data_IF_191839328667
#
_entry.id   IF_191839328667
#
_cell.length_a   1.000
_cell.length_b   1.000
_cell.length_c   1.000
_cell.angle_alpha   90.00
_cell.angle_beta   90.00
_cell.angle_gamma   90.00
#
_symmetry.space_group_name_H-M   'P 1'
#
loop_
_entity.id
_entity.type
_entity.pdbx_description
1 polymer ?
#
# COMPACT_ATOMS: atom_id res chain seq x y z
N UNK A 1 -7.88 -10.46 7.43
CA UNK A 1 -7.37 -9.07 7.92
C UNK A 1 -5.28 -9.59 7.74
N UNK A 2 -4.84 -8.78 6.99
CA UNK A 2 -3.34 -8.59 6.32
C UNK A 2 -2.77 -7.76 6.86
N UNK A 3 -1.53 -7.82 7.49
CA UNK A 3 -1.05 -6.71 8.40
C UNK A 3 0.60 -6.53 7.89
N UNK A 4 0.65 -6.77 6.62
CA UNK A 4 1.89 -6.42 5.84
C UNK A 4 1.75 -6.02 4.25
N UNK A 5 2.38 -4.73 4.04
CA UNK A 5 2.26 -3.97 2.90
C UNK A 5 3.33 -3.92 2.11
N UNK A 6 3.69 -3.90 1.00
CA UNK A 6 5.24 -3.49 0.13
C UNK A 6 4.91 -3.23 -1.17
N UNK A 7 5.19 -2.32 -1.74
CA UNK A 7 5.34 -2.07 -3.08
C UNK A 7 5.28 -3.12 -3.81
N UNK A 8 6.32 -3.87 -3.74
CA UNK A 8 6.70 -5.14 -4.27
C UNK A 8 5.78 -6.39 -4.06
N UNK A 9 5.03 -6.24 -3.14
CA UNK A 9 3.54 -7.01 -3.16
C UNK A 9 2.75 -6.65 -3.78
N UNK A 10 2.37 -5.09 -3.92
CA UNK A 10 1.23 -5.11 -4.62
C UNK A 10 1.56 -4.65 -6.50
N UNK A 11 2.94 -4.39 -6.70
CA UNK A 11 3.48 -4.65 -7.87
C UNK A 11 3.67 -6.05 -8.50
N UNK A 12 3.50 -7.39 -7.92
CA UNK A 12 3.78 -8.49 -8.28
C UNK A 12 2.50 -9.25 -8.01
N UNK A 13 1.39 -8.65 -7.70
CA UNK A 13 0.03 -9.23 -7.51
C UNK A 13 -0.21 -9.87 -6.20
N UNK A 14 0.99 -9.88 -5.41
CA UNK A 14 0.16 -10.77 -4.35
C UNK A 14 -0.76 -10.61 -3.43
N UNK A 15 -0.85 -9.18 -3.29
CA UNK A 15 -2.36 -8.45 -2.40
C UNK A 15 -3.14 -9.38 -2.91
N UNK A 16 -3.40 -9.22 -4.64
CA UNK A 16 -4.46 -9.80 -5.04
C UNK A 16 -4.48 -11.47 -5.05
N UNK A 17 -3.70 -12.04 -5.11
CA UNK A 17 -3.70 -13.66 -4.78
C UNK A 17 -4.46 -13.79 -3.35
N UNK A 18 -3.64 -13.08 -2.47
CA UNK A 18 -4.15 -12.94 -1.26
C UNK A 18 -5.94 -13.27 -0.81
N UNK A 19 -6.20 -11.79 -1.90
CA UNK A 19 -7.63 -11.55 -1.91
C UNK A 19 -8.26 -12.51 -2.49
N UNK A 20 -7.77 -13.15 -3.50
CA UNK A 20 -8.59 -14.38 -4.66
C UNK A 20 -8.58 -15.61 -3.75
N UNK A 21 -7.80 -15.80 -2.62
CA UNK A 21 -7.82 -16.87 -1.02
C UNK A 21 -8.95 -16.92 -0.21
N UNK A 22 -9.27 -15.32 0.06
CA UNK A 22 -10.30 -14.99 0.88
C UNK A 22 -10.04 -14.03 1.90
N UNK A 23 -9.01 -12.89 1.43
CA UNK A 23 -8.28 -11.79 2.54
C UNK A 23 -9.43 -10.99 1.95
N UNK A 24 -9.76 -10.09 2.75
CA UNK A 24 -11.30 -9.20 2.86
C UNK A 24 -10.41 -7.77 3.45
N UNK A 25 -9.25 -7.65 3.76
CA UNK A 25 -8.96 -6.32 4.39
C UNK A 25 -7.30 -6.43 4.64
N UNK A 26 -7.39 -4.83 4.96
CA UNK A 26 -5.72 -5.03 5.27
C UNK A 26 -5.69 -3.70 5.98
N UNK A 27 -4.60 -3.59 7.10
CA UNK A 27 -3.86 -2.87 8.04
C UNK A 27 -2.49 -2.23 8.04
N UNK A 28 -1.97 -1.53 7.45
CA UNK A 28 -0.47 -1.22 7.69
C UNK A 28 -0.49 0.23 8.75
N UNK A 29 0.41 -0.04 9.55
CA UNK A 29 0.72 0.91 10.43
C UNK A 29 2.12 1.76 10.12
N UNK A 30 2.33 3.13 10.92
CA UNK A 30 3.80 3.39 10.27
C UNK A 30 5.07 2.37 10.55
N UNK A 31 5.05 1.70 11.23
CA UNK A 31 6.28 1.26 11.36
C UNK A 31 6.34 -0.29 10.21
N UNK A 32 4.87 -0.55 9.88
CA UNK A 32 5.36 -1.25 8.49
C UNK A 32 5.59 -0.45 7.43
N UNK A 33 5.16 0.24 7.06
CA UNK A 33 5.82 1.00 5.99
C UNK A 33 7.26 2.05 5.91
N UNK A 34 7.81 2.11 7.40
CA UNK A 34 9.01 2.21 7.39
C UNK A 34 9.98 1.39 6.99
N UNK A 35 9.57 0.21 7.64
CA UNK A 35 10.37 -1.32 6.61
C UNK A 35 9.76 -1.55 5.46
N UNK A 36 8.72 -1.58 4.87
CA UNK A 36 9.11 -1.84 3.37
C UNK A 36 9.82 -0.72 2.70
N UNK A 37 9.65 0.42 2.92
CA UNK A 37 10.66 1.57 2.47
C UNK A 37 11.97 1.30 2.49
N UNK A 38 12.46 1.01 3.78
CA UNK A 38 13.68 1.03 4.25
C UNK A 38 14.65 -0.18 3.83
N UNK A 39 13.94 -1.09 3.52
CA UNK A 39 14.31 -2.43 3.36
C UNK A 39 13.91 -3.08 2.16
N UNK A 40 13.71 -2.43 0.72
CA UNK A 40 13.67 -2.17 -0.37
C UNK A 40 14.21 -0.97 -1.46
N UNK A 41 14.44 -1.25 -2.62
CA UNK A 41 14.68 -0.70 -3.38
C UNK A 41 13.24 -0.13 -4.80
N UNK A 42 12.27 -0.41 -3.75
CA UNK A 42 10.99 -0.19 -4.70
C UNK A 42 10.78 1.20 -4.73
N UNK A 43 10.72 1.50 -3.91
CA UNK A 43 10.79 3.20 -3.47
C UNK A 43 11.89 4.38 -4.56
N UNK A 44 12.84 3.76 -4.43
CA UNK A 44 13.96 4.27 -5.09
C UNK A 44 13.58 5.96 -6.37
N UNK A 45 12.92 4.72 -7.24
CA UNK A 45 12.35 6.12 -8.60
C UNK A 45 11.60 7.12 -8.39
N UNK A 46 10.58 6.67 -7.49
CA UNK A 46 9.56 7.44 -6.59
C UNK A 46 10.02 8.83 -5.52
N UNK A 47 10.82 8.27 -4.94
CA UNK A 47 11.77 8.97 -4.14
C UNK A 47 12.45 10.04 -4.86
N UNK A 48 13.29 9.76 -5.56
CA UNK A 48 14.50 10.27 -6.48
C UNK A 48 13.21 11.66 -7.01
N UNK A 49 12.56 11.20 -7.48
CA UNK A 49 11.65 12.12 -8.56
C UNK A 49 10.85 12.86 -7.32
N UNK A 50 10.12 12.88 -6.63
CA UNK A 50 9.87 13.67 -5.27
C UNK A 50 10.72 15.07 -4.70
N UNK A 51 12.28 14.42 -4.64
CA UNK A 51 13.34 14.52 -3.78
C UNK A 51 14.09 16.32 -5.37
N UNK A 52 14.03 15.58 -6.46
CA UNK A 52 14.35 16.52 -7.62
C UNK A 52 12.79 17.48 -7.44
N UNK A 53 12.26 17.43 -7.20
CA UNK A 53 10.63 18.36 -7.34
C UNK A 53 10.92 19.14 -5.89
N UNK A 54 11.79 19.09 -5.41
CA UNK A 54 11.86 19.96 -4.05
C UNK A 54 11.04 19.96 -2.96
N UNK A 55 10.43 18.32 -3.12
CA UNK A 55 9.32 17.74 -1.73
C UNK A 55 10.34 17.41 -0.61
N UNK A 56 9.70 18.03 0.51
CA UNK A 56 10.01 17.54 2.25
C UNK A 56 10.49 16.31 1.98
N UNK A 57 10.93 15.46 3.34
CA UNK A 57 10.78 14.24 3.92
C UNK A 57 9.52 13.66 4.32
N UNK A 58 8.66 14.56 4.98
CA UNK A 58 7.19 14.58 5.27
C UNK A 58 6.39 14.20 3.77
N UNK A 59 6.54 15.25 3.05
CA UNK A 59 5.96 15.17 1.81
C UNK A 59 6.16 13.78 0.96
N UNK A 60 7.07 13.47 1.15
CA UNK A 60 7.78 12.35 0.05
C UNK A 60 7.02 11.11 1.23
N UNK A 61 7.75 11.11 2.10
CA UNK A 61 6.92 9.87 3.56
C UNK A 61 5.07 9.42 2.84
N UNK A 62 4.59 10.45 3.17
CA UNK A 62 3.06 10.28 3.11
C UNK A 62 2.57 10.52 1.21
N UNK A 63 3.57 10.78 0.25
CA UNK A 63 3.12 10.49 -0.91
C UNK A 63 3.01 9.28 -1.10
N UNK A 64 4.29 8.32 -0.56
CA UNK A 64 4.58 6.97 -0.64
C UNK A 64 3.33 6.22 0.03
N UNK A 65 3.31 6.58 0.89
CA UNK A 65 2.35 5.53 1.67
C UNK A 65 1.06 5.98 1.39
N UNK A 66 0.48 6.74 0.86
CA UNK A 66 -1.15 7.15 0.79
C UNK A 66 -0.75 6.58 -0.85
N UNK A 67 0.17 7.00 -1.81
CA UNK A 67 0.24 5.86 -3.00
C UNK A 67 -0.10 4.58 -2.85
N UNK A 68 0.55 3.43 -1.99
CA UNK A 68 0.79 2.08 -1.43
C UNK A 68 -0.98 2.09 -0.77
N UNK A 69 -1.75 2.80 -0.21
CA UNK A 69 -3.11 2.82 0.56
C UNK A 69 -3.87 2.70 -0.25
N UNK A 70 -4.02 3.83 -1.41
CA UNK A 70 -4.68 3.71 -2.62
C UNK A 70 -4.77 2.66 -3.52
N UNK A 71 -3.46 2.34 -3.87
CA UNK A 71 -3.77 1.12 -4.84
C UNK A 71 -4.21 -0.07 -3.83
N UNK A 72 -4.17 -0.54 -2.86
CA UNK A 72 -4.54 -1.65 -1.94
C UNK A 72 -5.52 -1.67 -1.68
N UNK A 73 -5.98 -0.13 -1.52
CA UNK A 73 -7.51 -0.01 -1.45
C UNK A 73 -8.41 -0.23 -2.53
N UNK A 74 -7.98 0.11 -4.01
CA UNK A 74 -8.64 -0.25 -5.79
C UNK A 74 -8.48 -1.95 -4.92
N UNK A 75 -7.56 -2.58 -4.99
CA UNK A 75 -7.57 -3.84 -5.38
C UNK A 75 -8.62 -4.49 -4.35
N UNK A 76 -8.99 -3.62 -3.06
CA UNK A 76 -9.82 -4.40 -2.49
C UNK A 76 -11.47 -3.53 -2.62
N UNK A 77 -11.36 -2.63 -3.78
CA UNK A 77 -12.89 -2.37 -4.10
C UNK A 77 -13.86 -3.31 -4.23
N UNK A 78 -13.68 -4.61 -5.14
CA UNK A 78 -14.59 -5.20 -5.33
C UNK A 78 -15.16 -5.97 -3.98
N UNK A 79 -14.07 -6.16 -2.78
CA UNK A 79 -14.46 -6.96 -1.69
C UNK A 79 -15.26 -5.76 -0.74
N UNK A 80 -15.38 -4.43 -0.84
CA UNK A 80 -16.04 -3.78 -0.16
C UNK A 80 -17.17 -3.43 -0.83
N UNK A 81 -17.61 -3.30 -2.41
CA UNK A 81 -18.63 -3.46 -2.88
C UNK A 81 -19.82 -4.97 -2.73
N UNK A 82 -19.22 -5.67 -2.81
CA UNK A 82 -19.63 -7.02 -2.49
C UNK A 82 -20.37 -7.29 -1.19
N UNK A 83 -19.64 -6.63 -0.26
CA UNK A 83 -19.96 -6.90 1.04
C UNK A 83 -20.93 -5.92 1.55
N UNK A 84 -21.21 -4.81 0.78
CA UNK A 84 -21.95 -3.80 0.89
C UNK A 84 -20.91 -3.00 2.17
N UNK A 85 -19.85 -2.77 1.78
CA UNK A 85 -19.13 -1.80 3.18
C UNK A 85 -18.48 -2.59 4.18
N UNK A 86 -19.11 -3.62 4.51
CA UNK A 86 -18.70 -4.45 5.60
C UNK A 86 -17.03 -4.92 5.61
N UNK A 87 -16.43 -5.10 4.52
CA UNK A 87 -14.94 -5.11 4.03
C UNK A 87 -14.75 -5.01 3.18
N UNK A 88 -13.31 -5.17 2.53
CA UNK A 88 -12.88 -4.43 2.17
C UNK A 88 -11.94 -2.94 2.28
N UNK A 89 -11.84 -2.67 3.46
CA UNK A 89 -10.82 -1.59 3.80
C UNK A 89 -9.50 -2.29 3.85
N UNK A 90 -8.35 -0.85 3.54
CA UNK A 90 -7.10 -0.78 3.66
C UNK A 90 -7.29 0.67 4.65
N UNK A 91 -6.34 0.07 5.84
CA UNK A 91 -6.32 1.05 7.12
C UNK A 91 -4.88 0.88 7.31
#
# INVERSE_FOLDING_TARGET
MVHNISRGMLNSGGLKDLIDIGVTGLTANPTIFEKAISNSNDYDDQLFRMALDGKDRNEIYDGLVIRDIQEAADLLRPVYDKTYGIDGYAS
#
